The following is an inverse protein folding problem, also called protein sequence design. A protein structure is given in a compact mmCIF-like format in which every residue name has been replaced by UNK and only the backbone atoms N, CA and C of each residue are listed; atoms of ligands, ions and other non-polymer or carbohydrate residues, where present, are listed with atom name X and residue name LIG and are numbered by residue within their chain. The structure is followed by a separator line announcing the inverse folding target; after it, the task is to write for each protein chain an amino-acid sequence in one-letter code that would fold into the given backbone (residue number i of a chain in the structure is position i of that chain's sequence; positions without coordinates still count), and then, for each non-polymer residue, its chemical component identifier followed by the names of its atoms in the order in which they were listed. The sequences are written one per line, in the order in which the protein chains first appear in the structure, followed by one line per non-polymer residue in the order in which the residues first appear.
data_IF_331656029465
#
_entry.id   IF_331656029465
#
_cell.length_a   1.000
_cell.length_b   1.000
_cell.length_c   1.000
_cell.angle_alpha   90.00
_cell.angle_beta   90.00
_cell.angle_gamma   90.00
#
_symmetry.space_group_name_H-M   'P 1'
#
loop_
_entity.id
_entity.type
_entity.pdbx_description
1 polymer ?
#
# COMPACT_ATOMS: atom_id res chain seq x y z
N UNK A 1 2.21 -8.76 -6.42
CA UNK A 1 1.32 -9.83 -7.25
C UNK A 1 0.21 -9.34 -7.99
N UNK A 2 0.01 -9.53 -9.09
CA UNK A 2 -1.62 -9.04 -10.01
C UNK A 2 -2.70 -9.83 -9.18
N UNK A 3 -3.73 -9.63 -9.47
CA UNK A 3 -4.75 -10.74 -8.76
C UNK A 3 -5.72 -10.76 -9.84
N UNK A 4 -6.11 -12.54 -10.69
CA UNK A 4 -6.27 -12.12 -11.81
C UNK A 4 -7.87 -13.65 -11.23
N UNK A 5 -8.61 -13.08 -10.25
CA UNK A 5 -9.55 -14.06 -10.50
C UNK A 5 -10.73 -13.38 -10.86
N UNK A 6 -11.70 -14.55 -11.22
CA UNK A 6 -12.98 -13.73 -11.98
C UNK A 6 -13.99 -12.60 -11.57
N UNK A 7 -13.50 -12.55 -10.14
CA UNK A 7 -14.27 -10.92 -9.69
C UNK A 7 -12.91 -10.30 -10.50
N UNK A 8 -11.63 -10.12 -10.25
CA UNK A 8 -11.16 -8.91 -10.99
C UNK A 8 -11.14 -8.76 -12.54
N UNK A 9 -11.52 -9.86 -13.26
CA UNK A 9 -11.87 -9.45 -14.35
C UNK A 9 -13.05 -8.91 -14.36
N UNK A 10 -14.03 -9.37 -13.93
CA UNK A 10 -15.44 -8.34 -13.87
C UNK A 10 -15.05 -7.04 -13.60
N UNK A 11 -14.41 -6.79 -12.44
CA UNK A 11 -14.38 -5.43 -11.88
C UNK A 11 -13.34 -4.75 -13.01
N UNK A 12 -12.38 -5.33 -13.83
CA UNK A 12 -11.83 -4.07 -14.59
C UNK A 12 -12.30 -3.90 -15.77
N UNK A 13 -13.17 -5.01 -16.42
CA UNK A 13 -13.98 -5.06 -17.27
C UNK A 13 -15.01 -3.77 -16.99
N UNK A 14 -15.85 -4.07 -16.04
CA UNK A 14 -16.79 -3.05 -15.55
C UNK A 14 -16.56 -1.60 -15.50
N UNK A 15 -15.00 -1.68 -14.63
CA UNK A 15 -14.45 -0.19 -14.69
C UNK A 15 -13.99 0.48 -16.62
N UNK A 16 -13.44 -0.06 -17.25
CA UNK A 16 -13.30 -0.05 -18.50
C UNK A 16 -14.64 0.34 -19.29
N UNK A 17 -15.34 -0.11 -18.97
CA UNK A 17 -16.68 0.11 -20.20
C UNK A 17 -17.16 1.86 -19.22
N UNK A 18 -16.87 2.14 -17.76
CA UNK A 18 -16.89 3.68 -17.61
C UNK A 18 -15.66 4.49 -17.74
N UNK A 19 -14.83 4.48 -18.08
CA UNK A 19 -13.30 5.10 -18.02
C UNK A 19 -12.62 4.78 -19.10
N UNK A 20 -13.14 5.44 -20.16
CA UNK A 20 -12.15 5.08 -22.11
C UNK A 20 -10.75 5.05 -21.96
N UNK A 21 -10.60 5.98 -21.41
CA UNK A 21 -8.70 6.29 -21.44
C UNK A 21 -8.72 4.98 -20.97
N UNK A 22 -9.31 4.42 -20.09
CA UNK A 22 -8.48 3.15 -18.72
C UNK A 22 -8.47 1.58 -20.29
N UNK A 23 -9.68 1.49 -20.92
CA UNK A 23 -10.22 0.95 -21.79
C UNK A 23 -8.39 0.93 -22.76
N UNK A 24 -8.32 2.08 -23.07
CA UNK A 24 -7.86 2.51 -24.36
C UNK A 24 -6.21 2.14 -24.03
N UNK A 25 -5.58 2.23 -22.82
CA UNK A 25 -4.22 2.50 -22.36
C UNK A 25 -4.11 0.53 -21.50
N UNK A 26 -5.51 0.07 -21.22
CA UNK A 26 -5.08 -1.59 -20.77
C UNK A 26 -5.13 -1.32 -19.12
N UNK A 27 -5.53 -0.06 -18.79
CA UNK A 27 -5.44 -0.04 -16.80
C UNK A 27 -6.58 -0.22 -16.01
N UNK A 28 -6.71 -0.36 -15.15
CA UNK A 28 -7.47 -1.07 -14.41
C UNK A 28 -7.31 -1.94 -13.00
N UNK A 29 -6.34 -2.43 -13.03
CA UNK A 29 -5.41 -3.01 -12.09
C UNK A 29 -4.38 -2.45 -10.81
N UNK A 30 -4.69 -2.84 -9.79
CA UNK A 30 -3.61 -2.44 -8.79
C UNK A 30 -2.78 -3.33 -7.59
N UNK A 31 -1.67 -3.66 -8.15
CA UNK A 31 -0.72 -4.64 -7.60
C UNK A 31 -0.73 -4.62 -6.11
N UNK A 32 -0.95 -6.09 -5.75
CA UNK A 32 -0.60 -5.84 -4.03
C UNK A 32 0.50 -6.51 -3.61
N UNK A 33 0.60 -6.80 -2.58
CA UNK A 33 1.80 -7.80 -1.56
C UNK A 33 1.27 -9.05 -1.69
N UNK A 34 2.40 -10.10 -1.52
CA UNK A 34 2.05 -11.24 -1.32
C UNK A 34 1.24 -11.87 -0.13
N UNK A 35 1.05 -11.26 1.02
CA UNK A 35 0.01 -11.02 1.78
C UNK A 35 -0.65 -10.00 2.66
N UNK A 36 -2.13 -10.24 3.07
CA UNK A 36 -2.62 -8.76 3.53
C UNK A 36 -1.87 -7.97 4.98
N UNK A 37 -1.14 -8.97 5.38
CA UNK A 37 -0.23 -8.69 6.37
C UNK A 37 0.68 -7.83 6.38
N UNK A 38 1.35 -7.59 4.93
CA UNK A 38 2.54 -6.87 3.87
C UNK A 38 1.87 -5.91 3.55
N UNK A 39 0.55 -5.82 2.93
CA UNK A 39 0.13 -4.63 2.33
C UNK A 39 -0.56 -3.60 3.60
N UNK A 40 -1.19 -4.30 4.40
CA UNK A 40 -1.40 -3.16 5.94
C UNK A 40 0.02 -2.87 6.70
N UNK A 41 1.15 -3.54 6.77
CA UNK A 41 2.55 -2.93 7.08
C UNK A 41 3.07 -1.63 6.54
N UNK A 42 2.91 -2.18 5.05
CA UNK A 42 3.47 -1.21 3.85
C UNK A 42 2.05 0.30 4.22
N UNK A 43 1.22 0.02 4.36
CA UNK A 43 0.18 1.11 4.46
C UNK A 43 0.04 1.81 5.40
N UNK A 44 0.67 1.01 7.01
CA UNK A 44 1.26 1.97 8.32
C UNK A 44 2.78 2.83 7.44
N UNK A 45 3.45 2.12 6.67
CA UNK A 45 4.81 2.79 6.74
C UNK A 45 4.50 4.05 5.33
N UNK A 46 3.71 4.01 5.36
CA UNK A 46 3.37 5.40 4.32
C UNK A 46 3.12 6.84 5.50
N UNK A 47 2.48 6.51 6.49
CA UNK A 47 1.94 7.62 7.22
C UNK A 47 2.94 8.40 7.72
N UNK A 48 2.75 9.71 7.32
CA UNK A 48 3.56 10.58 8.23
C UNK A 48 4.86 10.46 7.70
N UNK A 49 5.48 10.18 6.38
CA UNK A 49 6.41 9.95 5.66
C UNK A 49 6.95 10.33 4.61
N UNK A 50 8.02 10.60 3.84
CA UNK A 50 8.68 10.52 2.65
C UNK A 50 8.15 9.15 1.89
N UNK A 51 8.32 9.54 0.59
CA UNK A 51 8.26 8.03 -0.09
C UNK A 51 9.43 7.40 -0.20
N UNK A 52 10.99 7.93 -0.41
CA UNK A 52 12.06 7.71 0.27
C UNK A 52 11.91 7.08 1.24
N UNK A 53 11.74 7.66 2.21
CA UNK A 53 11.94 7.21 3.84
C UNK A 53 10.96 5.82 4.04
N UNK A 54 9.57 5.81 3.47
CA UNK A 54 8.58 4.02 3.22
C UNK A 54 9.41 3.40 2.48
N UNK A 55 10.39 3.77 1.16
CA UNK A 55 11.13 2.84 0.76
C UNK A 55 12.20 2.34 1.32
N UNK A 56 12.40 3.40 2.24
CA UNK A 56 13.85 2.44 2.90
C UNK A 56 13.17 1.69 4.41
N UNK A 57 12.47 2.03 4.69
CA UNK A 57 11.57 1.22 5.80
C UNK A 57 11.23 -0.35 5.80
N UNK A 58 10.35 -0.25 4.21
CA UNK A 58 9.91 -1.39 3.80
C UNK A 58 11.66 -2.75 3.58
N UNK A 59 12.87 -1.41 2.60
CA UNK A 59 13.84 -2.58 2.42
C UNK A 59 14.31 -3.23 3.57
N UNK A 60 14.44 -2.33 4.19
CA UNK A 60 14.82 -2.48 6.31
C UNK A 60 14.21 -3.98 6.58
N UNK A 61 12.95 -3.80 6.65
CA UNK A 61 12.35 -5.03 6.69
C UNK A 61 12.74 -6.38 5.92
N UNK A 62 12.59 -6.05 4.82
CA UNK A 62 13.48 -7.33 4.02
C UNK A 62 14.69 -7.58 4.67
N UNK A 63 15.59 -6.48 4.94
CA UNK A 63 16.97 -7.20 5.38
C UNK A 63 16.97 -7.99 6.84
N UNK A 64 15.91 -7.66 7.22
CA UNK A 64 16.05 -8.30 9.00
C UNK A 64 15.64 -9.33 8.88
N UNK A 65 14.71 -9.38 7.73
CA UNK A 65 13.67 -11.43 7.37
C UNK A 65 14.81 -12.34 7.10
N UNK A 66 15.83 -11.96 6.99
CA UNK A 66 16.66 -13.45 6.57
C UNK A 66 17.22 -13.73 8.38
N UNK A 67 17.61 -12.88 9.59
CA UNK A 67 17.91 -12.84 10.56
C UNK A 67 16.98 -13.37 11.55
N UNK A 68 15.87 -13.15 11.18
CA UNK A 68 14.14 -13.67 12.63
C UNK A 68 13.62 -14.48 11.34
N UNK A 69 13.90 -15.11 10.36
CA UNK A 69 13.46 -16.28 9.78
C UNK A 69 13.38 -17.85 10.61
N UNK A 70 12.21 -18.38 10.27
CA UNK A 70 12.26 -19.47 11.21
C UNK A 70 12.74 -20.51 10.74
N UNK A 71 13.37 -21.08 9.87
CA UNK A 71 14.08 -22.33 9.67
C UNK A 71 15.96 -22.41 9.91
N UNK A 72 15.15 -24.00 10.90
CA UNK A 72 16.79 -24.67 11.28
C UNK A 72 17.91 -24.94 10.44
N UNK A 73 18.26 -24.37 9.34
CA UNK A 73 19.23 -24.33 8.39
C UNK A 73 20.14 -23.11 8.68
N UNK A 74 20.18 -22.43 9.48
CA UNK A 74 20.85 -20.97 9.66
C UNK A 74 22.19 -21.84 10.43
N UNK A 75 22.57 -22.88 10.76
CA UNK A 75 23.70 -23.49 10.97
C UNK A 75 24.17 -24.11 10.39
N UNK A 76 23.72 -24.89 8.81
CA UNK A 76 24.32 -25.26 8.01
C UNK A 76 26.03 -24.34 7.78
N UNK A 77 26.99 -24.93 8.20
CA UNK A 77 27.98 -24.06 8.15
C UNK A 77 28.93 -24.41 6.32
N UNK A 78 28.20 -23.47 5.65
CA UNK A 78 28.76 -22.74 4.17
C UNK A 78 28.85 -21.53 5.13
N UNK A 79 30.47 -21.41 4.14
CA UNK A 79 30.90 -20.36 4.81
C UNK A 79 30.79 -19.01 3.95
N UNK A 80 29.96 -18.75 4.61
CA UNK A 80 28.82 -17.35 4.01
C UNK A 80 30.37 -16.23 3.92
N UNK A 81 30.39 -15.89 2.41
CA UNK A 81 31.36 -14.85 1.71
C UNK A 81 30.83 -13.55 2.74
N UNK A 82 31.80 -12.83 3.54
CA UNK A 82 31.72 -11.80 4.43
C UNK A 82 30.88 -10.59 3.17
N UNK A 83 30.31 -10.82 2.69
CA UNK A 83 29.52 -10.28 1.58
C UNK A 83 28.01 -10.66 0.71
N UNK A 84 27.30 -10.65 1.74
CA UNK A 84 25.82 -10.56 0.77
C UNK A 84 24.53 -9.20 1.56
N UNK A 85 24.80 -8.60 1.00
CA UNK A 85 23.66 -7.56 1.06
C UNK A 85 21.66 -8.49 0.91
N UNK A 86 21.74 -9.64 1.63
CA UNK A 86 21.09 -10.74 0.80
C UNK A 86 19.79 -10.43 1.28
N UNK A 87 19.09 -9.47 0.67
CA UNK A 87 17.47 -9.06 0.66
C UNK A 87 16.57 -10.26 0.70
N UNK A 88 16.05 -10.79 2.04
CA UNK A 88 15.29 -11.60 2.31
C UNK A 88 13.84 -10.89 1.62
N UNK A 89 12.52 -11.98 2.25
CA UNK A 89 11.10 -11.71 1.71
C UNK A 89 10.85 -10.36 2.82
N UNK A 90 9.69 -9.65 2.63
CA UNK A 90 8.91 -9.04 3.52
C UNK A 90 8.75 -9.94 5.08
N UNK A 91 9.47 -9.68 6.06
CA UNK A 91 8.87 -10.72 7.40
C UNK A 91 6.87 -10.98 7.63
N UNK A 92 6.84 -12.31 7.61
CA UNK A 92 5.44 -12.12 7.98
C UNK A 92 5.26 -12.16 9.31
N UNK A 93 4.16 -12.01 10.06
CA UNK A 93 3.73 -12.29 11.14
C UNK A 93 4.30 -12.77 12.01
N UNK A 94 4.41 -14.45 11.88
CA UNK A 94 4.77 -15.15 12.80
C UNK A 94 6.25 -15.26 12.79
N UNK A 95 7.36 -14.57 11.80
CA UNK A 95 8.45 -14.43 11.92
C UNK A 95 9.04 -13.10 12.93
N UNK A 96 8.03 -12.37 13.17
CA UNK A 96 8.43 -11.05 13.90
C UNK A 96 7.78 -11.32 15.15
N UNK A 97 6.98 -12.69 15.73
CA UNK A 97 6.37 -13.12 17.19
C UNK A 97 6.93 -14.19 17.47
N UNK A 98 8.18 -14.98 16.67
CA UNK A 98 8.75 -16.15 16.80
C UNK A 98 9.50 -15.75 17.97
N UNK A 99 10.22 -14.71 18.27
CA UNK A 99 11.62 -13.99 19.53
C UNK A 99 10.95 -13.01 19.97
N UNK A 100 11.47 -13.39 21.29
CA UNK A 100 11.05 -12.76 22.02
C UNK A 100 12.09 -11.19 22.60
N UNK A 101 13.31 -11.51 21.71
CA UNK A 101 13.90 -10.16 21.36
C UNK A 101 13.30 -9.30 20.16
N UNK A 102 13.19 -9.43 19.51
CA UNK A 102 11.99 -8.57 17.85
C UNK A 102 11.25 -7.83 18.95
N UNK A 103 11.43 -7.01 19.59
CA UNK A 103 10.47 -5.78 20.22
C UNK A 103 10.38 -4.87 19.56
N UNK A 104 9.54 -3.43 20.15
CA UNK A 104 9.90 -1.98 19.48
C UNK A 104 10.98 -1.91 19.44
N UNK A 105 11.83 -1.70 20.50
CA UNK A 105 13.36 -0.76 20.05
C UNK A 105 14.13 -1.65 19.46
N UNK A 106 14.00 -2.70 18.89
CA UNK A 106 14.96 -3.97 18.37
C UNK A 106 14.57 -3.14 16.36
N UNK A 107 13.11 -3.15 16.16
CA UNK A 107 12.61 -2.59 15.02
C UNK A 107 12.82 -1.07 14.84
N UNK A 108 12.97 -0.45 15.76
CA UNK A 108 13.46 0.82 15.69
C UNK A 108 14.82 0.65 15.34
N UNK A 109 15.84 -0.22 16.09
CA UNK A 109 17.29 0.28 15.92
C UNK A 109 17.15 -0.69 14.10
N UNK A 110 16.88 -1.56 13.79
CA UNK A 110 17.21 -2.65 12.78
C UNK A 110 16.22 -1.83 11.69
N UNK A 111 15.17 -1.35 11.77
CA UNK A 111 14.71 -1.25 10.67
C UNK A 111 14.13 0.61 10.95
N UNK A 112 14.65 1.31 11.42
CA UNK A 112 14.30 2.75 11.48
C UNK A 112 12.52 3.17 10.97
N UNK A 113 12.00 1.92 11.53
CA UNK A 113 10.73 2.27 11.75
C UNK A 113 9.65 3.47 12.28
N UNK A 114 10.88 3.58 14.10
CA UNK A 114 10.09 4.53 14.44
C UNK A 114 8.85 4.16 15.35
N UNK A 115 8.04 5.14 15.22
CA UNK A 115 6.54 5.06 16.50
C UNK A 115 5.84 3.93 15.84
N UNK A 116 6.05 3.44 14.64
CA UNK A 116 5.25 2.47 13.96
C UNK A 116 5.69 1.22 14.52
N UNK A 117 6.99 1.16 14.81
CA UNK A 117 7.21 -0.52 15.85
C UNK A 117 6.21 -1.06 16.43
N UNK A 118 5.42 -0.23 17.49
CA UNK A 118 4.37 -0.56 18.40
C UNK A 118 3.17 -1.25 17.32
N UNK A 119 2.91 -0.38 16.35
CA UNK A 119 1.69 -0.28 15.72
C UNK A 119 1.90 -1.77 14.44
N UNK A 120 3.41 -2.33 13.99
CA UNK A 120 3.33 -3.79 13.72
C UNK A 120 3.46 -4.53 14.28
N UNK A 121 3.96 -4.74 15.49
CA UNK A 121 3.65 -5.83 16.60
C UNK A 121 2.43 -6.13 16.91
N UNK A 122 1.58 -5.14 17.34
CA UNK A 122 0.00 -4.90 17.72
C UNK A 122 -0.50 -6.16 16.33
N UNK A 123 -0.32 -5.39 14.95
CA UNK A 123 -0.76 -6.21 14.14
C UNK A 123 -0.63 -7.64 14.10
N UNK A 124 0.82 -7.63 14.17
CA UNK A 124 1.43 -9.24 14.18
C UNK A 124 0.80 -10.04 15.19
N UNK A 125 0.43 -9.52 16.46
CA UNK A 125 -0.42 -9.95 17.64
C UNK A 125 -1.93 -10.39 17.20
N UNK A 126 -2.64 -9.51 16.51
CA UNK A 126 -4.12 -9.71 16.01
C UNK A 126 -4.03 -10.89 15.05
N UNK A 127 -2.84 -11.44 14.38
CA UNK A 127 -3.08 -12.45 13.27
C UNK A 127 -2.80 -13.79 13.99
N UNK A 128 -1.88 -13.02 14.95
CA UNK A 128 -1.83 -14.98 15.92
C UNK A 128 -3.05 -14.95 17.07
N UNK A 129 -3.86 -13.88 17.39
CA UNK A 129 -4.68 -14.30 18.23
C UNK A 129 -6.24 -14.67 17.78
N UNK A 130 -6.31 -14.39 16.20
CA UNK A 130 -7.13 -14.61 15.45
C UNK A 130 -8.58 -13.88 15.01
N UNK A 131 -8.03 -12.50 15.72
CA UNK A 131 -9.28 -10.90 15.60
C UNK A 131 -8.85 -10.50 13.80
N UNK A 132 -7.59 -10.93 13.24
CA UNK A 132 -7.66 -10.98 11.70
C UNK A 132 -6.94 -12.49 11.14
N UNK A 133 -8.12 -13.08 10.46
CA UNK A 133 -7.69 -14.26 10.02
C UNK A 133 -7.43 -14.23 8.45
N UNK A 134 -6.60 -14.80 7.86
CA UNK A 134 -6.20 -15.08 6.44
C UNK A 134 -7.48 -15.43 5.82
N UNK A 135 -8.11 -16.52 6.32
CA UNK A 135 -8.95 -17.30 5.56
C UNK A 135 -10.52 -16.62 5.35
N UNK A 136 -10.46 -15.66 6.28
CA UNK A 136 -11.94 -14.73 6.49
C UNK A 136 -11.54 -13.56 5.70
N UNK A 137 -10.64 -13.09 5.68
CA UNK A 137 -10.11 -11.89 4.48
C UNK A 137 -10.19 -12.36 3.05
N UNK A 138 -9.17 -13.53 2.68
CA UNK A 138 -9.59 -14.21 1.16
C UNK A 138 -11.02 -14.60 0.62
N UNK A 139 -11.98 -14.99 2.04
CA UNK A 139 -12.98 -14.68 1.81
C UNK A 139 -13.95 -13.78 1.08
N UNK A 140 -13.73 -12.50 1.57
CA UNK A 140 -14.17 -10.82 1.59
C UNK A 140 -13.45 -10.47 0.08
N UNK A 141 -12.31 -10.84 -0.20
CA UNK A 141 -11.68 -10.80 -1.57
C UNK A 141 -12.77 -10.98 -2.44
N UNK A 142 -12.92 -12.41 -2.35
CA UNK A 142 -13.65 -12.63 -3.54
C UNK A 142 -14.74 -12.90 -3.88
N UNK A 143 -15.62 -12.24 -2.11
CA UNK A 143 -17.11 -11.90 -1.85
C UNK A 143 -17.68 -11.45 -3.23
N UNK A 144 -19.25 -11.23 -3.65
CA UNK A 144 -19.79 -10.48 -4.81
C UNK A 144 -20.55 -9.79 -4.02
N UNK A 145 -20.83 -9.86 -2.52
CA UNK A 145 -21.42 -9.22 -1.24
C UNK A 145 -21.04 -7.82 -1.32
N UNK A 146 -22.30 -6.73 -1.52
CA UNK A 146 -21.93 -5.54 -1.60
C UNK A 146 -21.38 -4.88 -0.65
N UNK A 147 -21.67 -5.71 0.96
CA UNK A 147 -21.82 -4.96 2.35
C UNK A 147 -20.00 -5.76 2.38
N UNK A 148 -19.40 -6.33 1.48
CA UNK A 148 -17.82 -7.05 2.26
C UNK A 148 -16.68 -5.75 2.22
N UNK A 149 -17.38 -4.64 1.69
CA UNK A 149 -16.45 -3.33 1.69
C UNK A 149 -16.41 -2.73 3.04
N UNK A 150 -18.13 -2.70 3.48
CA UNK A 150 -17.89 -1.75 4.20
C UNK A 150 -17.40 -2.76 5.53
N UNK A 151 -17.85 -3.88 5.41
CA UNK A 151 -17.62 -4.60 6.69
C UNK A 151 -16.01 -4.63 7.43
N UNK A 152 -15.45 -5.06 6.03
CA UNK A 152 -14.04 -4.94 6.32
C UNK A 152 -13.53 -3.28 6.82
N UNK A 153 -14.43 -2.80 6.26
CA UNK A 153 -13.59 -0.84 6.22
C UNK A 153 -13.80 -1.12 7.83
N UNK A 154 -15.35 -0.98 8.36
CA UNK A 154 -15.42 -1.00 9.57
C UNK A 154 -14.65 -1.57 10.63
N UNK A 155 -14.14 -2.91 10.36
CA UNK A 155 -13.55 -3.43 11.16
C UNK A 155 -11.78 -2.99 11.11
N UNK A 156 -11.35 -2.61 10.08
CA UNK A 156 -9.81 -1.83 10.29
C UNK A 156 -9.47 -0.86 10.77
N UNK A 157 -11.06 0.33 10.76
CA UNK A 157 -11.06 1.53 11.43
C UNK A 157 -11.23 1.05 12.68
N UNK A 158 -11.78 0.20 13.56
CA UNK A 158 -11.11 -0.14 15.16
C UNK A 158 -9.98 -0.46 15.50
N UNK A 159 -9.16 -0.21 14.68
CA UNK A 159 -7.75 -1.29 14.85
C UNK A 159 -6.96 0.46 15.09
N UNK A 160 -6.40 0.75 16.36
CA UNK A 160 -5.98 1.42 16.72
C UNK A 160 -4.26 1.55 15.91
N UNK A 161 -4.84 2.91 15.04
CA UNK A 161 -3.51 3.73 14.39
C UNK A 161 -3.94 2.86 12.90
N UNK A 162 -4.79 2.95 12.51
CA UNK A 162 -5.73 2.76 11.16
C UNK A 162 -6.63 3.72 11.13
N UNK A 163 -6.34 5.13 10.46
CA UNK A 163 -7.21 5.55 10.33
C UNK A 163 -7.63 5.27 8.31
N UNK A 164 -8.77 6.77 8.55
CA UNK A 164 -9.22 6.40 7.33
C UNK A 164 -7.93 6.08 5.63
N UNK A 165 -7.35 6.57 5.70
CA UNK A 165 -6.09 6.46 4.69
C UNK A 165 -5.67 5.09 4.87
N UNK A 166 -5.27 4.53 5.94
CA UNK A 166 -4.67 3.32 5.99
C UNK A 166 -5.28 2.30 5.94
N UNK A 167 -6.53 2.39 6.13
CA UNK A 167 -8.05 1.55 5.54
C UNK A 167 -8.29 1.29 4.26
N UNK A 168 -7.95 2.42 3.59
CA UNK A 168 -8.57 2.84 2.53
C UNK A 168 -7.37 2.05 1.34
N UNK A 169 -5.82 2.17 1.63
CA UNK A 169 -4.77 1.92 1.17
C UNK A 169 -4.77 0.18 1.04
N UNK A 170 -5.52 -0.64 2.52
CA UNK A 170 -5.30 -1.87 2.47
C UNK A 170 -6.63 -1.99 1.41
N UNK A 171 -7.59 -1.78 1.56
CA UNK A 171 -8.92 -1.96 0.77
C UNK A 171 -9.18 -2.11 -0.62
N UNK A 172 -7.40 -0.49 -1.43
CA UNK A 172 -7.35 -0.95 -2.91
C UNK A 172 -6.75 -2.50 -3.25
N UNK A 173 -5.41 -2.57 -2.27
CA UNK A 173 -5.13 -3.79 -2.44
C UNK A 173 -5.75 -4.88 -2.31
N UNK A 174 -6.75 -5.10 -1.87
CA UNK A 174 -7.66 -6.47 -1.81
C UNK A 174 -8.88 -6.38 -2.10
N UNK A 175 -9.08 -5.45 -3.48
CA UNK A 175 -10.07 -5.17 -4.58
C UNK A 175 -10.96 -4.83 -4.05
N UNK A 176 -11.47 -3.83 -3.06
CA UNK A 176 -12.03 -2.54 -2.94
C UNK A 176 -11.88 -1.18 -3.44
N UNK A 177 -12.18 -0.58 -4.32
CA UNK A 177 -12.04 0.81 -4.86
C UNK A 177 -12.60 2.21 -4.80
N UNK A 178 -13.89 1.62 -3.92
CA UNK A 178 -14.73 2.10 -3.58
C UNK A 178 -14.54 3.92 -2.96
N UNK A 179 -13.02 3.66 -2.21
CA UNK A 179 -12.67 4.55 -1.51
C UNK A 179 -11.17 5.18 -2.23
N UNK A 180 -10.69 6.32 -2.45
CA UNK A 180 -9.77 7.04 -2.67
C UNK A 180 -8.58 6.73 -1.19
N UNK A 181 -7.50 6.23 -0.98
CA UNK A 181 -6.30 6.85 -0.02
C UNK A 181 -5.72 8.03 0.22
N UNK A 182 -6.55 8.93 0.76
CA UNK A 182 -6.68 10.58 0.55
C UNK A 182 -5.60 11.00 1.47
N UNK A 183 -4.70 11.97 0.86
CA UNK A 183 -3.72 12.36 1.74
C UNK A 183 -2.77 13.65 1.21
N UNK A 184 -2.11 14.69 1.35
CA UNK A 184 -1.66 15.46 0.78
C UNK A 184 -0.61 15.68 -0.58
N UNK A 185 -1.14 14.27 -1.04
CA UNK A 185 -0.36 14.28 -2.53
C UNK A 185 -1.81 14.60 -3.15
N UNK A 186 -2.84 13.32 -2.86
CA UNK A 186 -4.04 13.71 -3.24
C UNK A 186 -4.46 15.01 -3.19
N UNK A 187 -4.41 16.22 -2.28
CA UNK A 187 -4.73 17.49 -2.40
C UNK A 187 -3.75 17.99 -3.17
N UNK A 188 -2.89 18.00 -3.24
CA UNK A 188 -2.02 18.76 -4.55
C UNK A 188 -2.43 18.27 -5.49
N UNK A 189 -2.79 17.11 -6.50
CA UNK A 189 -3.63 16.01 -7.28
C UNK A 189 -4.53 17.22 -7.57
N UNK A 190 -5.66 17.18 -6.87
CA UNK A 190 -6.86 17.61 -6.92
C UNK A 190 -6.63 19.01 -7.10
N UNK A 191 -5.92 19.95 -6.57
CA UNK A 191 -5.71 22.25 -7.01
C UNK A 191 -4.60 21.80 -8.11
N UNK A 192 -3.83 20.65 -8.64
CA UNK A 192 -2.89 20.90 -9.82
C UNK A 192 -3.97 20.73 -11.15
N UNK A 193 -4.63 19.45 -11.32
CA UNK A 193 -5.82 18.81 -12.39
C UNK A 193 -6.86 19.22 -12.15
N UNK A 194 -7.70 19.35 -11.22
CA UNK A 194 -9.36 19.50 -10.98
C UNK A 194 -9.20 21.28 -10.70
N UNK A 195 -8.19 21.98 -10.35
CA UNK A 195 -8.51 23.35 -9.86
C UNK A 195 -8.71 23.22 -8.71
N UNK A 196 -9.07 22.91 -7.53
CA UNK A 196 -9.51 22.70 -6.00
C UNK A 196 -9.09 23.34 -5.59
N UNK A 197 -8.82 24.67 -5.75
CA UNK A 197 -7.34 25.24 -5.28
C UNK A 197 -7.75 25.53 -3.45
N UNK A 198 -8.95 25.34 -3.38
CA UNK A 198 -9.29 25.65 -1.44
C UNK A 198 -9.39 23.67 -1.30
N UNK A 199 -9.09 22.73 -1.33
CA UNK A 199 -9.12 21.60 -1.57
C UNK A 199 -7.99 21.63 -0.06
N UNK A 200 -8.56 20.77 1.09
CA UNK A 200 -7.82 20.93 2.50
C UNK A 200 -7.81 19.57 3.28
N UNK A 201 -7.35 19.25 4.20
CA UNK A 201 -7.63 18.17 4.97
C UNK A 201 -9.03 17.69 5.11
N UNK A 202 -9.48 19.34 5.57
CA UNK A 202 -11.35 18.93 6.16
C UNK A 202 -12.03 18.86 4.76
N UNK A 203 -11.25 19.42 3.34
CA UNK A 203 -12.53 19.52 2.61
C UNK A 203 -12.45 17.99 1.47
N UNK A 204 -11.17 17.61 1.39
CA UNK A 204 -10.67 16.56 0.26
C UNK A 204 -11.98 15.45 0.12
N UNK A 205 -12.25 15.10 1.29
CA UNK A 205 -13.34 14.04 1.15
C UNK A 205 -14.75 14.51 0.30
N UNK A 206 -15.24 16.12 0.52
CA UNK A 206 -15.96 16.30 -0.63
C UNK A 206 -15.05 16.82 -2.04
N UNK A 207 -14.74 17.05 -1.96
CA UNK A 207 -13.66 17.25 -3.29
C UNK A 207 -13.53 15.58 -4.20
N UNK A 208 -13.21 14.69 -3.75
CA UNK A 208 -12.87 13.30 -4.06
C UNK A 208 -14.32 13.00 -4.55
N UNK A 209 -15.59 13.38 -3.81
CA UNK A 209 -16.51 12.58 -4.26
C UNK A 209 -17.27 13.40 -5.54
N UNK A 210 -16.90 14.71 -5.14
CA UNK A 210 -17.59 15.89 -6.51
C UNK A 210 -17.00 15.17 -7.78
N UNK A 211 -15.79 14.64 -7.83
CA UNK A 211 -15.24 14.60 -8.99
C UNK A 211 -14.96 12.96 -9.47
N UNK A 212 -14.54 12.00 -8.51
CA UNK A 212 -14.73 11.03 -8.62
C UNK A 212 -15.38 9.84 -8.50
N UNK A 213 -16.70 10.45 -7.88
CA UNK A 213 -17.72 9.99 -7.12
C UNK A 213 -18.65 8.78 -8.60
N UNK A 214 -19.16 9.86 -9.64
CA UNK A 214 -19.33 9.10 -11.04
C UNK A 214 -18.92 7.83 -11.43
N UNK A 215 -17.70 7.58 -10.63
CA UNK A 215 -16.79 5.90 -11.24
C UNK A 215 -17.33 4.96 -10.18
N UNK A 216 -18.00 5.13 -9.01
CA UNK A 216 -18.44 4.06 -8.18
C UNK A 216 -19.02 2.95 -8.62
N UNK A 217 -18.44 1.80 -8.41
CA UNK A 217 -17.65 1.50 -7.08
C UNK A 217 -15.98 1.81 -7.54
N UNK A 218 -15.40 1.72 -8.12
CA UNK A 218 -13.94 2.52 -9.05
C UNK A 218 -13.55 3.73 -9.13
N UNK A 219 -13.98 4.55 -7.91
CA UNK A 219 -13.27 5.89 -7.89
C UNK A 219 -11.77 5.54 -7.54
N UNK A 220 -11.08 4.85 -6.89
CA UNK A 220 -10.05 4.71 -6.88
C UNK A 220 -9.12 4.32 -7.59
N UNK A 221 -9.94 3.47 -8.46
CA UNK A 221 -8.93 3.41 -9.98
C UNK A 221 -8.98 4.53 -10.94
N UNK A 222 -9.99 5.09 -10.91
CA UNK A 222 -10.40 6.02 -11.89
C UNK A 222 -9.10 7.21 -11.24
N UNK A 223 -9.07 7.56 -9.75
CA UNK A 223 -8.04 8.54 -9.75
C UNK A 223 -6.60 8.16 -9.90
N UNK A 224 -6.32 6.59 -9.60
CA UNK A 224 -4.75 6.40 -10.14
C UNK A 224 -4.76 6.00 -11.53
N UNK A 225 -5.55 6.07 -12.26
CA UNK A 225 -5.41 6.17 -13.82
C UNK A 225 -4.70 7.70 -14.08
N UNK A 226 -5.50 9.00 -13.69
CA UNK A 226 -5.33 10.26 -13.97
C UNK A 226 -3.90 10.51 -13.40
N UNK A 227 -3.93 10.06 -11.78
CA UNK A 227 -2.35 10.17 -11.10
C UNK A 227 -1.10 9.90 -12.09
N UNK A 228 -1.66 8.70 -12.59
CA UNK A 228 -0.16 7.82 -13.25
C UNK A 228 -0.23 8.84 -14.15
N UNK A 229 -1.58 9.43 -15.35
CA UNK A 229 -1.02 9.82 -16.70
C UNK A 229 -0.24 11.75 -16.08
N UNK A 230 -0.85 12.15 -15.25
CA UNK A 230 -0.10 13.21 -14.71
C UNK A 230 1.31 12.87 -14.60
N UNK A 231 1.78 11.98 -13.95
CA UNK A 231 2.64 11.81 -13.77
C UNK A 231 3.99 11.41 -14.62
N UNK A 232 3.32 10.05 -15.47
CA UNK A 232 3.92 9.78 -17.27
C UNK A 232 4.08 11.08 -17.63
N UNK A 233 3.20 12.11 -17.31
CA UNK A 233 3.44 13.70 -18.38
C UNK A 233 4.99 14.14 -17.81
N UNK A 234 5.10 14.05 -16.66
CA UNK A 234 6.26 14.83 -16.03
C UNK A 234 7.25 13.97 -16.00
N UNK A 235 7.61 12.62 -15.49
CA UNK A 235 8.65 12.29 -15.51
C UNK A 235 8.79 10.87 -16.94
N UNK A 236 7.45 11.03 -17.46
CA UNK A 236 8.13 9.99 -18.75
C UNK A 236 7.32 8.87 -18.24
N UNK A 237 7.46 7.46 -19.27
CA UNK A 237 7.13 6.09 -18.75
C UNK A 237 6.80 5.64 -17.65
N UNK A 238 6.06 5.70 -16.90
CA UNK A 238 6.95 4.79 -15.42
C UNK A 238 7.22 3.26 -15.22
N UNK A 239 6.85 2.66 -16.69
CA UNK A 239 7.20 1.88 -16.61
C UNK A 239 8.65 1.30 -17.52
N UNK A 240 9.15 2.35 -17.46
CA UNK A 240 10.71 2.35 -18.14
C UNK A 240 11.21 3.04 -16.95
N UNK A 241 11.23 3.03 -15.80
CA UNK A 241 11.75 3.58 -14.97
C UNK A 241 12.82 2.77 -13.93
N UNK A 242 13.77 2.85 -13.96
CA UNK A 242 15.09 1.92 -13.12
C UNK A 242 14.70 2.30 -11.51
N UNK A 243 14.42 1.04 -11.30
CA UNK A 243 14.30 0.98 -9.89
C UNK A 243 14.97 1.78 -9.15
N UNK A 244 16.43 2.14 -9.03
CA UNK A 244 16.62 3.14 -8.53
C UNK A 244 16.54 4.28 -8.26
N UNK A 245 15.66 4.72 -9.34
CA UNK A 245 15.13 6.00 -9.76
C UNK A 245 13.57 6.13 -8.89
N UNK A 246 12.91 5.26 -8.36
CA UNK A 246 11.77 5.05 -8.31
C UNK A 246 11.31 6.25 -6.88
N UNK A 247 12.80 6.31 -5.62
CA UNK A 247 12.39 7.31 -4.76
C UNK A 247 12.48 8.75 -5.33
N UNK A 248 12.26 9.14 -6.22
CA UNK A 248 12.68 10.38 -7.19
C UNK A 248 11.28 10.65 -7.55
N UNK A 249 10.06 9.87 -7.57
CA UNK A 249 9.00 10.25 -7.88
C UNK A 249 8.41 10.49 -7.17
N UNK A 250 8.19 11.92 -6.69
CA UNK A 250 7.15 12.99 -6.14
C UNK A 250 7.38 13.77 -6.57
N UNK A 251 5.60 14.88 -5.98
CA UNK A 251 5.93 15.77 -7.42
C UNK A 251 6.44 16.81 -6.52
N UNK A 252 7.10 16.85 -5.71
CA UNK A 252 8.15 17.68 -4.85
C UNK A 252 9.11 17.81 -5.83
N UNK A 253 9.78 16.97 -6.36
CA UNK A 253 11.13 16.40 -7.24
C UNK A 253 11.25 17.26 -8.53
N UNK A 254 9.53 17.66 -9.34
CA UNK A 254 9.43 18.38 -9.98
C UNK A 254 9.06 19.44 -10.16
N UNK A 255 9.03 20.48 -8.88
CA UNK A 255 8.87 21.82 -8.72
C UNK A 255 10.29 22.33 -8.22
N UNK A 256 11.64 21.67 -8.93
CA UNK A 256 12.82 22.04 -8.34
C UNK A 256 13.63 22.16 -9.99
N UNK A 257 12.35 22.32 -10.82
CA UNK A 257 12.86 22.24 -12.44
C UNK A 257 12.38 23.46 -12.89
N UNK A 258 11.59 23.89 -12.39
CA UNK A 258 11.10 25.27 -12.47
C UNK A 258 12.15 26.53 -12.85
N UNK A 259 12.91 26.98 -13.37
CA UNK A 259 13.34 27.84 -13.96
C UNK A 259 13.03 29.04 -14.28
#
# INVERSE_FOLDING_TARGET
MLRISKKDERDVMEFQEMHSSARENGLGRIFRSPSFFEDAVKSILLCNCSWKRSLNMARALCLLQPKIALDGNARSKRKRSKCSDDIGNFPSWKELLAWSWVDEKYLIKQCNVGYRAARILQLATMFAQGDLREDHIAKLEQSSDPTSFETLYQKLLKIKGFGPFVCSNILMCVGFYQRIPSDSETIRHLKQVHGKQNCSKETIGKDVEEIYGKYNPFQCLAYWVELIEEYESKFGKQSKLEAANYHLITATSYLGTRE
#
